data_IF_889816359337
#
_entry.id   IF_889816359337
#
_cell.length_a   1.000
_cell.length_b   1.000
_cell.length_c   1.000
_cell.angle_alpha   90.00
_cell.angle_beta   90.00
_cell.angle_gamma   90.00
#
_symmetry.space_group_name_H-M   'P 1'
#
loop_
_entity.id
_entity.type
_entity.pdbx_description
1 polymer ?
#
# COMPACT_ATOMS: atom_id res chain seq x y z
N UNK A 1 -16.58 -4.26 6.66
CA UNK A 1 -16.53 -3.73 5.70
C UNK A 1 -14.95 -2.82 5.55
N UNK A 2 -14.27 -3.30 5.58
CA UNK A 2 -12.39 -2.77 6.21
C UNK A 2 -12.20 -1.30 5.74
N UNK A 3 -12.73 -1.29 4.20
CA UNK A 3 -12.52 0.16 4.18
C UNK A 3 -13.51 0.53 2.78
N UNK A 4 -14.63 -0.24 2.40
CA UNK A 4 -14.85 -0.22 1.12
C UNK A 4 -14.15 0.30 -0.01
N UNK A 5 -12.90 -0.16 0.03
CA UNK A 5 -11.88 0.35 -1.61
C UNK A 5 -11.88 1.98 -1.33
N UNK A 6 -11.89 2.67 -0.11
CA UNK A 6 -11.64 3.78 -0.27
C UNK A 6 -10.12 4.07 0.26
N UNK A 7 -9.52 5.21 -0.07
CA UNK A 7 -8.53 5.78 0.66
C UNK A 7 -8.33 7.20 0.20
N UNK A 8 -7.63 7.61 1.24
CA UNK A 8 -7.37 9.36 1.12
C UNK A 8 -5.92 9.54 0.67
N UNK A 9 -5.80 10.93 -0.48
CA UNK A 9 -4.76 10.97 -1.07
C UNK A 9 -3.37 10.82 0.01
N UNK A 10 -3.51 11.43 1.51
CA UNK A 10 -2.45 11.45 2.27
C UNK A 10 -2.31 9.97 2.63
N UNK A 11 -2.90 8.71 2.50
CA UNK A 11 -2.33 7.52 2.10
C UNK A 11 -1.28 7.28 1.57
N UNK A 12 -1.13 7.93 0.56
CA UNK A 12 -0.02 7.99 -0.78
C UNK A 12 1.25 8.29 0.22
N UNK A 13 2.16 7.61 -0.24
CA UNK A 13 3.77 8.45 0.01
C UNK A 13 3.86 9.10 -1.61
N UNK A 14 5.05 9.73 -1.60
CA UNK A 14 6.03 10.42 -2.54
C UNK A 14 6.40 9.49 -3.33
N UNK A 15 6.83 8.54 -2.81
CA UNK A 15 7.91 7.07 -3.89
C UNK A 15 6.66 5.81 -4.22
N UNK A 16 5.53 6.54 -4.15
CA UNK A 16 4.50 5.35 -4.70
C UNK A 16 4.12 4.35 -3.93
N UNK A 17 4.22 4.16 -2.54
CA UNK A 17 3.69 3.73 -2.08
C UNK A 17 2.16 3.78 -1.10
N UNK A 18 1.82 2.99 -0.43
CA UNK A 18 0.61 3.09 0.36
C UNK A 18 0.18 2.70 1.48
N UNK A 19 -0.52 3.08 2.48
CA UNK A 19 -0.74 2.41 3.99
C UNK A 19 -2.40 2.20 3.74
N UNK A 20 -2.97 2.09 5.06
CA UNK A 20 -3.81 1.82 6.02
C UNK A 20 -4.09 1.23 6.67
N UNK A 21 -4.73 1.71 7.85
CA UNK A 21 -5.25 1.26 8.85
C UNK A 21 -6.76 0.56 9.07
N UNK A 22 -6.94 -0.86 10.11
CA UNK A 22 -7.97 -1.38 10.25
C UNK A 22 -8.10 -1.31 11.68
N UNK A 23 -9.31 -1.40 12.31
CA UNK A 23 -9.41 -1.31 13.44
C UNK A 23 -9.77 -2.65 14.53
N UNK A 24 -10.43 -3.35 13.40
CA UNK A 24 -10.65 -4.71 14.01
C UNK A 24 -10.21 -5.97 12.98
N UNK A 25 -9.28 -6.40 13.12
CA UNK A 25 -9.08 -7.91 12.15
C UNK A 25 -10.03 -8.81 12.35
N UNK A 26 -10.79 -8.82 13.46
CA UNK A 26 -12.37 -9.67 12.88
C UNK A 26 -13.23 -9.59 11.12
N UNK A 27 -13.07 -8.17 11.27
CA UNK A 27 -13.49 -7.62 9.78
C UNK A 27 -12.87 -8.61 8.68
N UNK A 28 -11.24 -8.43 8.73
CA UNK A 28 -10.82 -9.63 7.91
C UNK A 28 -11.23 -11.31 7.08
N UNK A 29 -12.49 -11.64 8.23
CA UNK A 29 -13.22 -13.33 8.28
C UNK A 29 -11.97 -13.63 8.84
N UNK A 30 -11.04 -13.55 10.26
CA UNK A 30 -10.36 -14.27 11.11
C UNK A 30 -11.00 -14.46 12.22
N UNK A 31 -11.46 -16.45 12.60
CA UNK A 31 -12.32 -16.50 13.88
C UNK A 31 -11.81 -15.61 14.81
N UNK A 32 -12.61 -15.43 15.56
CA UNK A 32 -12.58 -15.05 17.07
C UNK A 32 -12.28 -15.42 18.13
N UNK A 33 -11.06 -15.54 18.61
CA UNK A 33 -10.32 -16.40 19.73
C UNK A 33 -9.91 -15.58 20.73
N UNK A 34 -11.13 -15.90 22.04
CA UNK A 34 -11.27 -14.76 23.59
C UNK A 34 -9.69 -14.60 23.70
N UNK A 35 -8.74 -15.81 23.41
CA UNK A 35 -7.49 -15.34 24.13
C UNK A 35 -6.78 -14.54 23.71
N UNK A 36 -6.19 -14.13 21.85
CA UNK A 36 -6.17 -13.07 21.20
C UNK A 36 -6.81 -11.64 21.99
N UNK A 37 -7.96 -12.17 21.72
CA UNK A 37 -8.79 -10.38 21.84
C UNK A 37 -8.77 -9.74 20.44
N UNK A 38 -8.99 -8.23 20.41
CA UNK A 38 -9.62 -7.30 19.24
C UNK A 38 -8.57 -6.88 19.16
N UNK A 39 -7.98 -6.60 18.29
CA UNK A 39 -6.60 -6.05 17.74
C UNK A 39 -6.84 -4.87 16.42
N UNK A 40 -6.25 -3.66 15.95
CA UNK A 40 -6.21 -3.30 14.76
C UNK A 40 -4.84 -3.38 14.07
N UNK A 41 -4.80 -3.13 12.89
CA UNK A 41 -3.67 -3.82 12.24
C UNK A 41 -3.33 -2.63 11.13
N UNK A 42 -2.19 -2.20 11.14
CA UNK A 42 -1.77 -1.22 10.12
C UNK A 42 -0.90 -2.31 8.44
N UNK A 43 -1.47 -1.85 7.45
CA UNK A 43 -1.08 -2.70 6.47
C UNK A 43 0.30 -1.45 5.38
N UNK A 44 0.76 -1.39 5.00
CA UNK A 44 1.52 -0.86 4.18
C UNK A 44 1.95 -1.37 3.17
N UNK A 45 1.85 -1.11 1.82
CA UNK A 45 2.12 -1.74 0.45
C UNK A 45 3.02 -0.68 0.12
N UNK A 46 4.25 -1.61 -0.67
CA UNK A 46 5.04 -1.15 -1.18
C UNK A 46 5.07 -1.53 -2.79
N UNK A 47 4.51 -1.07 -3.08
CA UNK A 47 5.02 -0.94 -5.25
C UNK A 47 6.22 -0.92 -5.67
N UNK A 48 6.50 -1.69 -6.60
CA UNK A 48 7.87 -1.90 -7.26
C UNK A 48 7.37 -2.31 -9.20
N UNK A 49 8.13 -2.02 -9.78
CA UNK A 49 8.18 -2.20 -11.07
C UNK A 49 9.55 -3.39 -11.11
N UNK A 50 9.35 -4.57 -12.28
CA UNK A 50 10.38 -5.27 -12.40
C UNK A 50 11.49 -4.67 -12.74
N UNK A 51 12.83 -5.19 -12.08
CA UNK A 51 14.01 -4.24 -11.70
C UNK A 51 14.69 -3.27 -10.93
N UNK A 52 13.21 -3.49 -10.01
CA UNK A 52 13.73 -3.06 -8.92
C UNK A 52 14.85 -3.30 -7.58
N UNK A 53 14.75 -4.79 -8.11
CA UNK A 53 16.16 -5.47 -6.87
C UNK A 53 17.67 -4.87 -7.69
N UNK A 54 17.64 -3.83 -8.80
CA UNK A 54 19.20 -3.37 -9.05
C UNK A 54 19.81 -2.92 -7.57
N UNK A 55 18.82 -2.22 -6.41
CA UNK A 55 19.64 -1.86 -5.76
C UNK A 55 19.78 -2.83 -4.58
N UNK A 56 19.12 -3.91 -4.45
CA UNK A 56 19.32 -5.00 -3.46
C UNK A 56 20.46 -6.23 -3.84
N UNK A 57 20.93 -6.13 -4.84
CA UNK A 57 22.11 -6.98 -5.06
C UNK A 57 23.06 -6.65 -4.69
N UNK A 58 24.26 -7.61 -4.12
CA UNK A 58 25.40 -7.70 -3.47
C UNK A 58 26.53 -7.29 -4.65
N UNK A 59 26.47 -7.75 -6.39
CA UNK A 59 27.13 -7.20 -7.24
C UNK A 59 27.09 -6.93 -8.18
N UNK A 60 27.73 -5.59 -8.97
CA UNK A 60 26.89 -5.03 -9.62
C UNK A 60 25.52 -4.01 -8.92
N UNK A 61 25.55 -3.72 -8.50
CA UNK A 61 24.51 -2.50 -7.88
C UNK A 61 24.66 -1.42 -8.87
N UNK A 62 23.02 -1.14 -9.17
CA UNK A 62 23.19 -0.05 -9.47
C UNK A 62 21.62 1.05 -8.60
N UNK A 63 21.22 2.36 -9.04
CA UNK A 63 20.44 2.97 -8.90
C UNK A 63 19.57 2.65 -10.01
N UNK A 64 18.21 2.63 -9.55
CA UNK A 64 16.91 2.74 -10.06
C UNK A 64 16.71 3.91 -10.68
N UNK A 65 16.63 4.32 -12.17
CA UNK A 65 16.56 5.79 -12.78
C UNK A 65 15.12 6.58 -12.39
N UNK A 66 15.50 7.27 -12.95
CA UNK A 66 14.31 8.29 -12.04
C UNK A 66 12.74 7.70 -13.46
N UNK A 67 12.90 7.84 -14.13
CA UNK A 67 11.54 7.13 -15.17
C UNK A 67 11.15 5.82 -14.65
N UNK A 68 12.07 4.85 -14.48
CA UNK A 68 11.60 3.48 -13.25
C UNK A 68 11.27 3.84 -12.15
N UNK A 69 11.13 5.28 -11.60
CA UNK A 69 10.51 5.39 -10.23
C UNK A 69 9.24 5.22 -10.15
N UNK A 70 8.48 5.10 -9.46
CA UNK A 70 6.84 4.83 -9.50
C UNK A 70 6.54 6.41 -8.44
N UNK A 71 6.01 7.25 -9.04
CA UNK A 71 5.56 8.60 -8.17
C UNK A 71 3.78 8.32 -7.40
N UNK A 72 3.83 9.22 -6.74
CA UNK A 72 2.74 8.93 -5.77
C UNK A 72 1.04 9.04 -6.74
N UNK A 73 0.99 9.54 -8.17
CA UNK A 73 0.10 9.88 -8.71
C UNK A 73 -0.11 8.33 -9.72
N UNK A 74 1.07 7.92 -9.64
CA UNK A 74 0.70 6.42 -10.61
C UNK A 74 0.35 5.67 -9.58
N UNK A 75 0.64 5.67 -8.68
CA UNK A 75 0.60 4.78 -7.60
C UNK A 75 -1.04 4.99 -7.00
N UNK A 76 -1.90 6.16 -7.26
CA UNK A 76 -3.08 6.45 -7.07
C UNK A 76 -3.61 5.61 -8.89
N UNK A 77 -3.20 6.04 -9.25
CA UNK A 77 -3.92 5.67 -10.58
C UNK A 77 -3.73 4.26 -10.69
N UNK A 78 -2.94 3.49 -10.22
CA UNK A 78 -2.80 1.89 -10.62
C UNK A 78 -4.16 1.48 -9.32
N UNK A 79 -3.85 1.80 -8.10
CA UNK A 79 -4.85 1.19 -6.90
C UNK A 79 -6.98 1.97 -7.87
N UNK A 80 -6.76 2.89 -8.40
CA UNK A 80 -8.06 3.01 -9.28
C UNK A 80 -8.06 1.95 -10.12
N UNK A 81 -7.30 1.77 -11.09
CA UNK A 81 -7.39 0.72 -12.18
C UNK A 81 -7.66 -1.04 -11.89
N UNK A 82 -7.16 -0.72 -11.13
CA UNK A 82 -6.59 -2.44 -10.29
C UNK A 82 -7.99 -3.11 -9.49
N UNK A 83 -8.14 -2.10 -8.41
CA UNK A 83 -8.95 -2.26 -7.21
C UNK A 83 -10.80 -1.75 -7.91
N UNK A 84 -10.53 -0.70 -8.79
CA UNK A 84 -12.18 0.44 -8.88
C UNK A 84 -11.82 1.16 -7.60
N UNK A 85 -10.52 1.70 -6.55
CA UNK A 85 -10.93 2.08 -5.34
C UNK A 85 -10.91 3.68 -5.71
N UNK A 86 -11.89 4.12 -4.80
CA UNK A 86 -12.29 5.91 -4.61
C UNK A 86 -11.14 6.14 -3.67
N UNK A 87 -10.87 7.39 -4.19
CA UNK A 87 -9.43 8.26 -3.72
C UNK A 87 -10.13 9.67 -3.22
N UNK A 88 -10.32 10.01 -2.07
CA UNK A 88 -10.93 10.85 -1.73
C UNK A 88 -9.77 12.09 -1.14
N UNK A 89 -10.28 13.02 -0.92
CA UNK A 89 -9.06 14.28 -1.05
C UNK A 89 -8.81 14.44 0.42
N UNK A 90 -7.68 14.95 0.47
CA UNK A 90 -7.38 15.34 2.06
C UNK A 90 -7.43 16.36 2.93
N UNK A 91 -7.46 15.75 4.14
CA UNK A 91 -8.21 16.83 5.29
C UNK A 91 -7.96 17.70 4.75
#
# INVERSE_FOLDING_TARGET
QVREYELRKNNFSDTGNFGFGIQEHIDLGIKYDPSIGIYGLDFYVVLGRPGFSITDKKRKTGRIGFRHRIRKEEAMRWFQQKYDGIILPGK
#
